data_IF_115909281433
#
_entry.id   IF_115909281433
#
_cell.length_a   1.000
_cell.length_b   1.000
_cell.length_c   1.000
_cell.angle_alpha   90.00
_cell.angle_beta   90.00
_cell.angle_gamma   90.00
#
_symmetry.space_group_name_H-M   'P 1'
#
loop_
_entity.id
_entity.type
_entity.pdbx_description
1 polymer ?
#
# COMPACT_ATOMS: atom_id res chain seq x y z
N UNK A 1 14.92 -8.61 9.43
CA UNK A 1 13.84 -8.79 8.92
C UNK A 1 13.59 -9.53 8.05
N UNK A 2 11.65 -10.00 8.01
CA UNK A 2 11.33 -11.16 7.20
C UNK A 2 10.88 -10.91 5.85
N UNK A 3 11.46 -9.62 5.29
CA UNK A 3 11.14 -9.47 3.54
C UNK A 3 12.05 -9.74 2.47
N UNK A 4 11.97 -10.02 1.87
CA UNK A 4 12.86 -10.33 0.90
C UNK A 4 13.29 -8.99 0.31
N UNK A 5 14.46 -9.05 -0.42
CA UNK A 5 14.84 -7.56 -0.96
C UNK A 5 14.56 -7.20 -2.65
N UNK A 6 13.78 -6.11 -2.72
CA UNK A 6 13.41 -5.48 -3.20
C UNK A 6 11.90 -5.88 -3.77
N UNK A 7 11.14 -5.75 -5.08
CA UNK A 7 10.02 -5.91 -5.47
C UNK A 7 9.48 -4.79 -6.97
N UNK A 8 9.57 -5.09 -7.96
CA UNK A 8 9.19 -4.16 -8.55
C UNK A 8 7.71 -5.01 -9.58
N UNK A 9 7.14 -3.85 -9.43
CA UNK A 9 5.28 -3.73 -9.71
C UNK A 9 4.95 -2.60 -9.45
N UNK A 10 4.01 -2.41 -10.93
CA UNK A 10 3.49 -1.27 -10.81
C UNK A 10 2.15 -1.24 -11.51
N UNK A 11 1.99 -0.09 -12.51
CA UNK A 11 0.66 0.33 -12.80
C UNK A 11 0.74 0.68 -14.79
N UNK A 12 0.16 0.00 -15.35
CA UNK A 12 0.87 0.18 -16.71
C UNK A 12 0.53 1.96 -17.37
N UNK A 13 1.31 2.55 -17.79
CA UNK A 13 1.35 4.37 -18.13
C UNK A 13 2.53 4.79 -16.47
N UNK A 14 2.55 4.04 -15.61
CA UNK A 14 3.52 4.50 -14.67
C UNK A 14 4.56 4.00 -14.28
N UNK A 15 5.67 4.19 -14.25
CA UNK A 15 7.31 4.05 -13.75
C UNK A 15 7.66 3.68 -12.32
N UNK A 16 6.42 4.36 -11.84
CA UNK A 16 6.58 4.53 -9.93
C UNK A 16 5.30 4.41 -9.15
N UNK A 17 4.95 4.61 -8.00
CA UNK A 17 4.00 4.43 -7.15
C UNK A 17 3.59 3.67 -6.40
N UNK A 18 4.06 2.77 -6.89
CA UNK A 18 4.39 1.59 -5.85
C UNK A 18 5.75 0.22 -5.40
N UNK A 19 5.80 0.23 -4.34
CA UNK A 19 6.33 -0.20 -3.62
C UNK A 19 6.23 -1.85 -3.45
N UNK A 20 7.05 -2.68 -4.03
CA UNK A 20 6.85 -3.78 -4.22
C UNK A 20 7.41 -5.02 -3.22
N UNK A 21 7.03 -5.70 -1.99
CA UNK A 21 7.89 -6.26 -1.36
C UNK A 21 7.27 -7.77 -1.20
N UNK A 22 7.84 -9.09 -0.81
CA UNK A 22 7.72 -10.43 -0.57
C UNK A 22 8.30 -10.62 0.27
N UNK A 23 7.58 -11.65 1.14
CA UNK A 23 8.00 -12.23 2.68
C UNK A 23 8.83 -13.64 2.11
N UNK A 24 9.95 -13.53 2.90
CA UNK A 24 10.91 -14.61 3.05
C UNK A 24 10.64 -15.61 3.45
N UNK A 25 9.36 -16.21 3.84
CA UNK A 25 8.16 -17.67 4.12
C UNK A 25 7.26 -17.80 3.78
N UNK A 26 6.35 -17.23 2.82
CA UNK A 26 5.29 -17.53 1.99
C UNK A 26 4.94 -18.85 2.52
N UNK A 27 5.20 -19.94 2.71
CA UNK A 27 5.00 -20.89 2.88
C UNK A 27 4.02 -20.80 4.28
N UNK A 28 4.55 -20.84 5.27
CA UNK A 28 4.49 -20.18 6.93
C UNK A 28 3.30 -19.05 6.82
N UNK A 29 3.12 -18.14 5.79
CA UNK A 29 2.25 -17.15 5.92
C UNK A 29 2.01 -16.40 4.54
N UNK A 30 1.18 -17.08 3.91
CA UNK A 30 0.47 -16.54 2.49
C UNK A 30 0.21 -15.67 2.76
N UNK A 31 -0.40 -15.38 3.51
CA UNK A 31 -1.67 -14.02 3.49
C UNK A 31 -0.34 -12.65 3.22
N UNK A 32 0.64 -12.73 3.41
CA UNK A 32 1.28 -11.88 2.88
C UNK A 32 2.47 -12.17 2.13
N UNK A 33 2.51 -13.09 1.18
CA UNK A 33 3.64 -13.39 0.12
C UNK A 33 3.70 -12.62 -0.29
N UNK A 34 2.82 -11.58 -1.26
CA UNK A 34 2.74 -10.25 -1.33
C UNK A 34 2.43 -9.02 -0.59
N UNK A 35 3.35 -8.33 -0.40
CA UNK A 35 2.62 -7.26 0.38
C UNK A 35 3.32 -5.70 0.36
N UNK A 36 2.36 -5.29 -0.82
CA UNK A 36 2.99 -3.95 -1.08
C UNK A 36 2.29 -2.98 -0.89
N UNK A 37 2.95 -1.51 -0.84
CA UNK A 37 2.70 -0.47 -0.61
C UNK A 37 2.31 0.17 -1.57
N UNK A 38 1.13 0.97 -1.72
CA UNK A 38 1.01 2.07 -2.66
C UNK A 38 1.05 3.38 -2.40
N UNK A 39 1.54 4.37 -2.95
CA UNK A 39 1.76 5.58 -2.58
C UNK A 39 0.59 6.75 -3.03
N UNK A 40 -0.63 7.16 -2.37
CA UNK A 40 -1.50 8.15 -2.97
C UNK A 40 -1.78 9.52 -2.57
N UNK A 41 -1.60 10.19 -3.39
CA UNK A 41 -1.51 11.58 -3.12
C UNK A 41 -2.23 12.41 -2.68
N UNK A 42 -1.62 12.82 -1.49
CA UNK A 42 -2.83 13.84 -0.72
C UNK A 42 -3.29 14.48 -1.20
N UNK A 43 -3.89 15.85 -0.48
CA UNK A 43 -4.68 16.76 -0.41
C UNK A 43 -3.11 18.17 0.35
N UNK A 44 -3.26 19.11 -0.18
CA UNK A 44 -2.31 20.10 0.11
C UNK A 44 -2.58 20.66 1.95
N UNK A 45 -1.62 20.56 3.03
CA UNK A 45 -1.62 20.64 3.83
C UNK A 45 -2.53 19.36 4.73
N UNK A 46 -2.92 18.30 4.21
CA UNK A 46 -3.62 17.24 5.00
C UNK A 46 -5.06 17.04 5.42
N UNK A 47 -5.66 18.68 5.46
CA UNK A 47 -7.18 18.36 5.77
C UNK A 47 -8.26 17.37 4.33
N UNK A 48 -9.03 16.71 5.02
CA UNK A 48 -10.08 15.80 4.86
C UNK A 48 -11.41 16.18 5.07
N UNK A 49 -12.38 15.56 4.09
CA UNK A 49 -13.40 15.10 4.59
C UNK A 49 -13.48 13.75 5.19
N UNK A 50 -14.63 14.08 6.34
CA UNK A 50 -14.87 12.57 6.89
C UNK A 50 -15.56 11.73 5.90
N UNK A 51 -16.26 11.91 4.82
CA UNK A 51 -16.64 11.06 3.81
C UNK A 51 -15.76 10.64 2.72
N UNK A 52 -14.40 11.94 2.37
CA UNK A 52 -13.55 11.25 1.43
C UNK A 52 -13.04 9.99 2.24
N UNK A 53 -12.05 10.26 3.32
CA UNK A 53 -11.47 9.28 3.86
C UNK A 53 -12.17 7.57 3.97
N UNK A 54 -13.57 8.15 4.63
CA UNK A 54 -14.58 6.56 4.60
C UNK A 54 -14.66 6.17 2.92
N UNK A 55 -14.66 6.88 2.26
CA UNK A 55 -14.82 6.37 0.44
C UNK A 55 -12.96 5.29 0.37
N UNK A 56 -12.35 6.13 0.74
CA UNK A 56 -10.64 5.60 0.60
C UNK A 56 -10.66 4.35 1.39
N UNK A 57 -10.99 4.28 2.71
CA UNK A 57 -11.15 2.90 3.40
C UNK A 57 -11.60 1.98 3.05
N UNK A 58 -13.28 2.10 2.31
CA UNK A 58 -14.23 1.05 1.87
C UNK A 58 -13.34 0.19 0.85
N UNK A 59 -12.61 1.24 0.07
CA UNK A 59 -11.49 0.96 -1.29
C UNK A 59 -10.32 -0.25 -0.95
N UNK A 60 -9.80 0.23 0.08
CA UNK A 60 -8.93 -0.83 0.66
C UNK A 60 -9.15 -1.72 1.67
N UNK A 61 -10.29 -1.74 2.17
CA UNK A 61 -10.73 -3.10 2.76
C UNK A 61 -11.07 -4.22 1.53
N UNK A 62 -11.79 -3.67 0.97
CA UNK A 62 -12.02 -4.27 -0.22
C UNK A 62 -10.62 -4.87 -1.02
N UNK A 63 -9.50 -4.29 -1.14
CA UNK A 63 -8.74 -4.39 -2.21
C UNK A 63 -7.68 -4.97 -1.59
N UNK A 64 -7.03 -4.30 -0.13
CA UNK A 64 -6.08 -3.85 -0.06
C UNK A 64 -5.64 -4.78 1.43
N UNK A 65 -4.96 -4.70 2.63
CA UNK A 65 -4.67 -5.07 3.73
C UNK A 65 -5.62 -4.33 4.87
N UNK A 66 -6.68 -3.46 4.38
CA UNK A 66 -7.13 -2.27 5.52
C UNK A 66 -5.78 -1.96 6.36
N UNK A 67 -4.87 -1.85 6.23
CA UNK A 67 -3.76 -0.95 7.36
C UNK A 67 -2.78 0.09 6.22
N UNK A 68 -2.84 1.18 6.62
CA UNK A 68 -2.31 2.34 6.25
C UNK A 68 -1.42 2.87 7.36
N UNK A 69 -0.65 3.81 6.35
CA UNK A 69 0.13 4.72 7.38
C UNK A 69 -0.68 6.05 6.76
N UNK A 70 -1.04 7.24 7.73
CA UNK A 70 -1.25 8.21 7.52
C UNK A 70 -0.46 9.64 7.99
N UNK A 71 0.70 9.93 8.07
CA UNK A 71 1.21 9.86 6.51
C UNK A 71 2.92 9.13 6.20
N UNK A 72 3.11 9.37 5.21
CA UNK A 72 4.47 8.89 4.79
C UNK A 72 4.97 10.49 4.78
N UNK A 73 6.34 10.32 5.55
CA UNK A 73 7.60 11.33 5.64
C UNK A 73 8.03 11.71 4.44
N UNK A 74 7.92 11.69 3.15
CA UNK A 74 8.70 11.87 2.23
C UNK A 74 7.30 11.90 1.09
#
# INVERSE_FOLDING_TARGET
THWKHGGIVGVFGYGGGVIGRYCDQPENYPGVEAFHTMRINQPAGKYYTTEYLRKLSDLWDFRGSGITNLHGST
#
